data_IF_106540093203
#
_entry.id   IF_106540093203
#
_cell.length_a   1.000
_cell.length_b   1.000
_cell.length_c   1.000
_cell.angle_alpha   90.00
_cell.angle_beta   90.00
_cell.angle_gamma   90.00
#
_symmetry.space_group_name_H-M   'P 1'
#
loop_
_entity.id
_entity.type
_entity.pdbx_description
1 polymer ?
#
# COMPACT_ATOMS: atom_id res chain seq x y z
N UNK A 1 2.56 34.77 22.24
CA UNK A 1 3.84 35.16 21.83
C UNK A 1 4.21 33.86 20.49
N UNK A 2 4.03 34.14 19.41
CA UNK A 2 5.25 34.98 18.36
C UNK A 2 6.88 34.68 18.23
N UNK A 3 6.87 33.63 17.18
CA UNK A 3 7.52 33.59 16.43
C UNK A 3 8.63 33.02 16.73
N UNK A 4 9.65 32.40 16.08
CA UNK A 4 10.26 32.49 15.30
C UNK A 4 10.72 30.61 14.42
N UNK A 5 10.92 31.25 13.25
CA UNK A 5 11.62 30.42 11.93
C UNK A 5 12.96 31.05 11.43
N UNK A 6 13.97 30.05 11.30
CA UNK A 6 14.96 30.24 10.09
C UNK A 6 15.62 28.99 10.37
N UNK A 7 15.47 28.27 9.16
CA UNK A 7 16.16 28.81 7.55
C UNK A 7 17.38 28.06 7.11
N UNK A 8 17.52 26.75 6.43
CA UNK A 8 18.65 26.72 5.69
C UNK A 8 19.74 25.44 5.77
N UNK A 9 20.03 24.44 4.92
CA UNK A 9 20.78 24.18 3.63
C UNK A 9 20.16 23.99 2.35
N UNK A 10 20.46 24.64 1.47
CA UNK A 10 20.23 24.38 -0.03
C UNK A 10 21.06 23.38 -0.34
N UNK A 11 20.63 22.56 -1.62
CA UNK A 11 21.61 22.19 -2.65
C UNK A 11 20.68 21.96 -3.97
N UNK A 12 21.38 22.32 -4.96
CA UNK A 12 21.44 22.93 -6.02
C UNK A 12 21.62 21.45 -7.30
N UNK A 13 20.78 20.88 -8.30
CA UNK A 13 21.17 20.97 -9.03
C UNK A 13 20.09 20.35 -10.05
N UNK A 14 20.15 21.48 -11.26
CA UNK A 14 19.68 21.35 -12.35
C UNK A 14 18.96 20.89 -12.85
N UNK A 15 17.70 21.23 -13.26
CA UNK A 15 16.29 21.63 -14.35
C UNK A 15 16.85 21.47 -15.60
N UNK A 16 16.69 20.08 -16.79
CA UNK A 16 16.29 19.87 -17.80
C UNK A 16 15.19 20.02 -18.46
N UNK A 17 14.50 21.04 -18.72
CA UNK A 17 13.31 21.09 -20.00
C UNK A 17 13.57 20.32 -21.04
N UNK A 18 12.92 19.86 -21.60
CA UNK A 18 12.48 19.29 -22.60
C UNK A 18 11.36 19.37 -23.22
N UNK A 19 11.04 20.85 -23.75
CA UNK A 19 9.76 20.63 -24.15
C UNK A 19 9.36 20.03 -25.54
N UNK A 20 8.30 19.26 -25.88
CA UNK A 20 7.46 18.60 -26.95
C UNK A 20 6.58 18.28 -26.57
N UNK A 21 5.41 18.81 -26.84
CA UNK A 21 5.47 18.85 -28.35
C UNK A 21 4.30 18.24 -29.17
N UNK A 22 3.34 18.55 -28.89
CA UNK A 22 1.82 17.65 -29.64
C UNK A 22 2.30 17.47 -30.91
N UNK A 23 1.78 16.11 -31.46
CA UNK A 23 1.97 15.96 -33.03
C UNK A 23 1.76 14.56 -32.87
N UNK A 24 0.53 14.53 -34.07
CA UNK A 24 0.08 13.92 -35.44
C UNK A 24 0.50 12.43 -35.05
N UNK A 25 -0.60 11.55 -35.49
CA UNK A 25 -0.57 10.22 -35.81
C UNK A 25 0.28 9.76 -36.74
N UNK A 26 1.25 8.12 -37.16
CA UNK A 26 1.50 7.95 -37.80
C UNK A 26 1.64 6.47 -37.04
N UNK A 27 0.76 5.21 -37.35
CA UNK A 27 0.85 4.22 -37.45
C UNK A 27 2.07 3.34 -37.67
N UNK A 28 3.34 2.92 -37.18
CA UNK A 28 4.11 1.96 -36.85
C UNK A 28 4.35 1.24 -36.34
N UNK A 29 3.75 -0.41 -36.39
CA UNK A 29 3.31 -1.56 -35.79
C UNK A 29 4.77 -1.80 -35.35
N UNK A 30 5.39 -2.05 -34.46
CA UNK A 30 7.20 -2.44 -34.11
C UNK A 30 6.98 -2.94 -32.58
N UNK A 31 6.81 -3.88 -31.36
CA UNK A 31 6.70 -3.79 -30.46
C UNK A 31 7.59 -2.98 -29.82
N UNK A 32 7.32 -1.98 -29.00
CA UNK A 32 7.33 -1.12 -28.18
C UNK A 32 7.98 -1.95 -26.91
N UNK A 33 8.61 -1.98 -26.39
CA UNK A 33 8.50 -2.81 -25.01
C UNK A 33 7.64 -1.33 -24.22
N UNK A 34 6.60 -1.40 -23.81
CA UNK A 34 5.68 -0.45 -23.30
C UNK A 34 6.52 0.28 -22.34
N UNK A 35 6.99 1.03 -21.86
CA UNK A 35 7.68 1.84 -20.92
C UNK A 35 6.55 1.82 -19.71
N UNK A 36 6.50 0.96 -18.93
CA UNK A 36 5.34 1.49 -17.99
C UNK A 36 5.70 3.08 -17.76
N UNK A 37 4.51 3.78 -17.56
CA UNK A 37 4.02 4.89 -17.11
C UNK A 37 5.28 4.83 -15.86
N UNK A 38 6.26 5.71 -15.67
CA UNK A 38 7.38 6.07 -14.33
C UNK A 38 6.39 6.43 -13.25
N UNK A 39 5.87 5.38 -12.32
CA UNK A 39 5.08 5.49 -11.13
C UNK A 39 6.43 6.22 -10.26
N UNK A 40 6.62 7.40 -9.81
CA UNK A 40 7.21 7.73 -9.35
C UNK A 40 7.87 6.99 -7.81
N UNK A 41 8.92 6.77 -8.14
CA UNK A 41 9.93 6.08 -6.87
C UNK A 41 10.18 6.02 -5.70
N UNK A 42 8.94 5.87 -4.69
CA UNK A 42 8.75 6.44 -3.82
C UNK A 42 9.75 5.54 -2.60
N UNK A 43 10.33 4.07 -3.39
CA UNK A 43 10.83 3.20 -2.54
C UNK A 43 9.87 1.89 -1.97
N UNK A 44 8.58 2.02 -3.21
CA UNK A 44 7.59 1.11 -2.49
C UNK A 44 7.41 0.09 -2.80
N UNK A 45 7.38 -1.19 -2.06
CA UNK A 45 6.90 -2.62 -2.70
C UNK A 45 5.46 -3.03 -2.77
N UNK A 46 4.68 -3.13 -3.72
CA UNK A 46 3.41 -3.52 -4.09
C UNK A 46 3.49 -5.23 -3.26
N UNK A 47 2.55 -5.58 -2.68
CA UNK A 47 2.63 -7.03 -2.50
C UNK A 47 1.17 -7.80 -3.12
N UNK A 48 1.08 -8.01 -3.64
CA UNK A 48 -0.33 -9.03 -4.19
C UNK A 48 0.07 -10.40 -4.14
N UNK A 49 -1.09 -11.04 -3.44
CA UNK A 49 -1.81 -12.02 -3.22
C UNK A 49 -2.63 -12.84 -3.76
N UNK A 50 -2.98 -13.81 -3.89
CA UNK A 50 -4.03 -14.27 -4.63
C UNK A 50 -4.45 -15.69 -3.15
N UNK A 51 -5.44 -15.66 -2.55
CA UNK A 51 -5.89 -16.72 -1.69
C UNK A 51 -6.13 -17.91 -2.77
N UNK A 52 -6.86 -17.83 -3.89
CA UNK A 52 -7.30 -18.68 -5.12
C UNK A 52 -5.94 -19.72 -5.31
N UNK A 53 -4.99 -19.14 -5.28
CA UNK A 53 -3.80 -19.91 -5.30
C UNK A 53 -2.71 -19.97 -4.67
N UNK A 54 -3.25 -19.49 -3.61
CA UNK A 54 -2.30 -19.08 -2.32
C UNK A 54 -0.72 -18.75 -3.24
N UNK A 55 -0.91 -17.83 -4.09
CA UNK A 55 0.81 -17.24 -4.52
C UNK A 55 0.80 -15.79 -3.62
N UNK A 56 1.99 -15.27 -3.61
CA UNK A 56 2.50 -13.99 -3.09
C UNK A 56 3.27 -13.34 -3.98
N UNK A 57 3.60 -12.19 -4.39
CA UNK A 57 4.35 -11.56 -5.27
C UNK A 57 4.70 -9.55 -4.64
N UNK A 58 6.05 -9.91 -4.31
CA UNK A 58 6.31 -8.52 -4.04
C UNK A 58 6.80 -8.18 -5.83
N UNK A 59 6.35 -6.97 -6.20
CA UNK A 59 6.84 -5.77 -7.11
C UNK A 59 7.07 -4.40 -6.26
N UNK A 60 8.48 -4.48 -6.75
CA UNK A 60 9.05 -2.97 -6.36
C UNK A 60 8.88 -1.91 -8.04
N UNK A 61 8.29 -1.00 -6.98
CA UNK A 61 7.89 0.10 -8.26
C UNK A 61 9.12 1.10 -8.75
N UNK A 62 10.57 1.04 -8.31
CA UNK A 62 11.51 1.26 -8.51
C UNK A 62 12.16 0.85 -9.99
N UNK A 63 12.25 -0.11 -9.96
CA UNK A 63 12.63 -1.35 -10.58
C UNK A 63 12.30 -2.03 -11.60
N UNK A 64 11.17 -2.26 -11.22
CA UNK A 64 9.88 -3.25 -11.64
C UNK A 64 10.05 -4.51 -11.54
N UNK A 65 11.35 -5.20 -10.42
CA UNK A 65 11.87 -6.45 -10.28
C UNK A 65 10.28 -6.86 -9.46
N UNK A 66 10.05 -8.11 -9.80
CA UNK A 66 9.25 -8.97 -9.23
C UNK A 66 9.45 -9.79 -8.55
N UNK A 67 9.63 -10.06 -7.25
CA UNK A 67 10.08 -11.18 -6.15
C UNK A 67 8.81 -12.17 -5.74
N UNK A 68 8.94 -13.68 -5.83
CA UNK A 68 7.93 -14.85 -5.57
C UNK A 68 8.29 -14.85 -3.79
N UNK A 69 7.35 -14.33 -3.03
CA UNK A 69 7.58 -14.43 -1.75
C UNK A 69 7.13 -15.90 -1.15
N UNK A 70 6.60 -16.68 -1.97
CA UNK A 70 6.89 -18.53 -1.79
C UNK A 70 7.93 -18.95 -1.84
N UNK A 71 8.98 -18.52 -2.57
CA UNK A 71 10.09 -18.97 -2.40
C UNK A 71 11.21 -19.53 -1.56
N UNK A 72 11.29 -20.84 -1.13
CA UNK A 72 12.36 -21.39 -0.20
C UNK A 72 13.72 -20.47 0.02
N UNK A 73 14.17 -19.59 -0.87
CA UNK A 73 15.35 -18.22 -0.59
C UNK A 73 14.79 -17.27 -1.80
N UNK A 74 15.10 -16.29 -1.39
CA UNK A 74 14.86 -15.34 -2.47
C UNK A 74 16.03 -15.58 -3.40
N UNK A 75 16.52 -14.82 -4.26
CA UNK A 75 17.70 -14.94 -5.57
C UNK A 75 18.68 -14.60 -5.22
N UNK A 76 18.77 -14.11 -3.58
CA UNK A 76 20.53 -13.69 -2.68
C UNK A 76 20.48 -14.90 -1.74
N UNK A 77 19.67 -15.83 -1.45
CA UNK A 77 19.83 -17.16 -0.55
C UNK A 77 19.28 -17.16 0.79
N UNK A 78 18.28 -15.60 1.11
CA UNK A 78 17.06 -15.53 2.16
C UNK A 78 16.29 -16.24 2.15
N UNK A 79 16.09 -16.50 2.86
CA UNK A 79 15.05 -17.29 3.77
C UNK A 79 13.93 -16.43 4.08
N UNK A 80 13.29 -16.13 2.75
CA UNK A 80 11.26 -15.53 2.61
C UNK A 80 10.37 -17.05 2.87
N UNK A 81 11.29 -17.91 3.57
CA UNK A 81 10.24 -19.24 3.82
C UNK A 81 8.92 -19.03 4.49
N UNK A 82 9.10 -17.92 5.79
CA UNK A 82 8.20 -17.30 6.32
C UNK A 82 6.45 -16.25 5.70
N UNK A 83 6.73 -16.16 4.54
CA UNK A 83 5.41 -15.70 3.52
C UNK A 83 5.15 -17.30 2.98
N UNK A 84 5.51 -17.84 3.24
CA UNK A 84 4.95 -19.39 2.41
C UNK A 84 3.74 -20.06 3.89
N UNK A 85 2.46 -19.47 3.04
CA UNK A 85 1.32 -20.04 3.82
C UNK A 85 0.74 -21.17 3.39
N UNK A 86 0.57 -22.67 4.51
CA UNK A 86 -0.14 -23.68 3.72
C UNK A 86 -1.53 -23.55 2.82
N UNK A 87 -1.69 -23.73 1.74
CA UNK A 87 -2.68 -23.62 0.46
C UNK A 87 -4.23 -23.37 1.34
N UNK A 88 -4.49 -24.31 2.63
CA UNK A 88 -5.75 -24.40 3.45
C UNK A 88 -6.41 -23.28 4.12
N UNK A 89 -5.61 -22.24 4.15
CA UNK A 89 -5.30 -21.34 4.52
C UNK A 89 -5.39 -19.83 4.01
N UNK A 90 -6.61 -19.32 3.38
CA UNK A 90 -6.87 -17.90 2.99
C UNK A 90 -6.33 -17.17 3.78
N UNK A 91 -5.26 -16.22 3.93
CA UNK A 91 -5.13 -15.07 4.60
C UNK A 91 -5.88 -13.47 4.22
N UNK A 92 -5.92 -12.75 5.05
CA UNK A 92 -6.12 -11.20 4.67
C UNK A 92 -5.13 -10.20 4.97
N UNK A 93 -4.51 -10.07 4.17
CA UNK A 93 -3.38 -8.68 3.57
C UNK A 93 -3.70 -7.44 5.09
N UNK A 94 -3.17 -7.09 5.44
CA UNK A 94 -3.16 -5.77 6.40
C UNK A 94 -2.05 -4.90 6.62
N UNK A 95 -1.98 -3.49 6.25
CA UNK A 95 -0.94 -2.30 6.78
C UNK A 95 -1.07 -2.09 7.42
N UNK A 96 -0.01 -2.16 8.63
CA UNK A 96 0.06 -1.60 9.43
C UNK A 96 1.57 -0.20 9.54
N UNK A 97 1.22 1.01 9.83
CA UNK A 97 2.50 2.02 9.67
C UNK A 97 2.49 1.76 11.08
N UNK A 98 3.59 1.42 11.58
CA UNK A 98 4.15 1.09 13.18
C UNK A 98 5.16 2.26 12.98
N UNK A 99 4.50 3.51 13.78
CA UNK A 99 5.22 4.59 14.33
C UNK A 99 6.34 4.29 15.45
N UNK A 100 6.44 2.86 15.98
CA UNK A 100 7.23 2.53 16.83
C UNK A 100 7.42 3.43 18.13
N UNK A 101 5.95 3.71 18.38
CA UNK A 101 5.63 4.59 19.56
C UNK A 101 6.11 6.23 19.98
N UNK A 102 6.54 6.65 18.57
CA UNK A 102 6.52 8.36 18.69
C UNK A 102 5.92 9.35 17.32
N UNK A 103 6.07 10.41 17.94
CA UNK A 103 4.96 11.26 16.40
C UNK A 103 6.08 11.63 15.65
N UNK A 104 6.93 11.23 15.03
CA UNK A 104 8.01 11.64 13.97
C UNK A 104 7.66 10.72 12.89
N UNK A 105 6.73 10.74 12.22
CA UNK A 105 6.33 9.98 11.05
C UNK A 105 7.57 9.62 9.70
N UNK A 106 8.89 10.66 9.79
CA UNK A 106 10.05 9.78 8.95
C UNK A 106 10.28 8.66 9.25
N UNK A 107 10.07 7.54 10.99
CA UNK A 107 10.07 6.52 11.76
C UNK A 107 9.36 5.81 11.44
N UNK A 108 7.80 6.18 10.59
CA UNK A 108 7.09 4.84 11.13
C UNK A 108 7.65 4.41 9.82
N UNK A 109 7.09 2.99 10.00
CA UNK A 109 7.15 1.26 9.14
C UNK A 109 6.38 0.73 8.86
N UNK A 110 6.17 0.81 7.50
CA UNK A 110 5.47 0.11 6.67
C UNK A 110 5.49 -1.38 7.13
N UNK A 111 4.75 -1.91 7.54
CA UNK A 111 4.30 -3.95 7.83
C UNK A 111 3.13 -4.35 7.23
N UNK A 112 3.24 -5.59 6.89
CA UNK A 112 2.54 -6.26 6.49
C UNK A 112 2.19 -7.27 7.56
N UNK A 113 0.65 -7.64 7.77
CA UNK A 113 0.25 -8.26 8.67
C UNK A 113 -0.98 -9.21 7.82
N UNK A 114 -0.17 -10.91 7.92
CA UNK A 114 -1.38 -11.77 6.83
C UNK A 114 -2.08 -12.59 8.40
N UNK A 115 -3.78 -11.70 8.68
CA UNK A 115 -4.40 -12.11 9.88
C UNK A 115 -5.28 -13.41 8.77
N UNK A 116 -5.58 -13.94 9.69
CA UNK A 116 -6.66 -15.20 9.37
C UNK A 116 -8.10 -14.73 8.50
N UNK A 117 -8.39 -15.39 7.28
CA UNK A 117 -9.17 -15.19 7.24
C UNK A 117 -10.82 -14.58 7.41
N UNK A 118 -11.11 -14.86 8.68
CA UNK A 118 -12.32 -14.35 9.48
C UNK A 118 -11.90 -13.19 10.82
N UNK A 119 -10.64 -12.94 10.58
CA UNK A 119 -9.90 -11.99 12.42
C UNK A 119 -11.15 -10.91 11.80
N UNK A 120 -11.69 -10.20 12.45
CA UNK A 120 -12.33 -8.81 12.15
C UNK A 120 -12.00 -8.44 13.95
N UNK A 121 -11.31 -6.89 13.81
CA UNK A 121 -11.75 -6.26 15.07
C UNK A 121 -12.36 -6.00 15.71
N UNK A 122 -13.69 -5.72 14.92
CA UNK A 122 -15.31 -5.92 15.67
C UNK A 122 -15.49 -6.58 16.39
N UNK A 123 -15.52 -8.03 16.22
CA UNK A 123 -15.27 -9.26 16.74
C UNK A 123 -14.65 -9.94 18.09
N UNK A 124 -13.47 -9.86 17.14
CA UNK A 124 -12.14 -10.09 18.51
C UNK A 124 -11.82 -8.78 19.12
N UNK A 125 -12.16 -7.97 18.94
CA UNK A 125 -10.79 -6.86 19.34
C UNK A 125 -9.61 -6.90 19.27
N UNK A 126 -8.94 -7.04 20.13
CA UNK A 126 -7.23 -7.08 20.30
C UNK A 126 -6.45 -8.45 19.79
N UNK A 127 -5.97 -8.37 18.58
CA UNK A 127 -5.08 -9.16 17.84
C UNK A 127 -4.00 -9.79 19.18
N UNK A 128 -4.06 -11.00 18.82
CA UNK A 128 -2.89 -11.68 19.51
C UNK A 128 -2.43 -12.82 18.47
N UNK A 129 -1.18 -13.52 19.16
CA UNK A 129 -0.14 -14.35 17.99
C UNK A 129 -1.50 -15.18 17.21
N UNK A 130 -2.35 -15.65 17.99
CA UNK A 130 -3.10 -16.92 17.24
C UNK A 130 -3.88 -16.50 15.78
N UNK A 131 -3.99 -15.14 16.17
CA UNK A 131 -4.69 -14.62 14.40
C UNK A 131 -4.51 -14.19 13.65
N UNK A 132 -3.06 -14.70 13.22
CA UNK A 132 -2.04 -14.06 11.89
C UNK A 132 -1.22 -15.21 11.78
N UNK A 133 -1.23 -15.13 10.51
CA UNK A 133 0.24 -16.20 9.86
C UNK A 133 1.61 -15.48 9.93
N UNK A 134 1.57 -14.43 9.39
CA UNK A 134 3.24 -13.65 9.66
C UNK A 134 2.92 -12.68 9.68
N UNK A 135 3.94 -11.42 10.37
CA UNK A 135 4.54 -10.19 10.00
C UNK A 135 5.50 -9.82 8.97
N UNK A 136 5.40 -9.54 7.83
CA UNK A 136 6.53 -9.13 6.81
C UNK A 136 7.00 -7.34 6.89
N UNK A 137 7.95 -7.35 7.38
CA UNK A 137 8.86 -5.82 6.98
C UNK A 137 10.02 -5.39 6.55
N UNK A 138 10.55 -4.61 5.84
CA UNK A 138 11.91 -4.55 5.51
C UNK A 138 12.98 -4.67 7.00
N UNK A 139 14.04 -5.05 6.78
CA UNK A 139 15.26 -5.31 7.39
C UNK A 139 16.30 -4.49 6.33
N UNK A 140 16.94 -3.89 7.44
CA UNK A 140 17.99 -3.01 7.10
C UNK A 140 19.32 -3.62 7.19
N UNK A 141 19.93 -4.01 5.87
CA UNK A 141 21.61 -4.44 5.90
C UNK A 141 22.21 -3.70 5.43
N UNK A 142 23.19 -3.48 5.83
CA UNK A 142 24.48 -2.64 6.03
C UNK A 142 25.47 -3.48 5.32
N UNK A 143 25.80 -3.52 4.23
CA UNK A 143 27.39 -3.79 3.97
C UNK A 143 28.38 -3.09 2.99
N UNK A 144 29.49 -2.79 3.22
CA UNK A 144 30.76 -2.22 2.49
C UNK A 144 30.39 -0.83 2.34
N UNK A 145 29.33 -0.28 3.47
CA UNK A 145 28.95 1.18 3.10
C UNK A 145 27.76 1.43 2.28
N UNK A 146 27.17 0.20 1.85
CA UNK A 146 25.81 0.22 1.00
C UNK A 146 24.67 0.31 1.78
N UNK A 147 23.63 0.54 2.10
CA UNK A 147 22.71 0.16 2.54
C UNK A 147 21.60 -0.58 2.18
N UNK A 148 21.03 -1.74 1.82
CA UNK A 148 20.18 -2.06 1.38
C UNK A 148 19.18 -2.73 1.98
N UNK A 149 17.79 -2.72 1.80
CA UNK A 149 16.53 -2.96 2.64
C UNK A 149 16.13 -4.93 1.86
N UNK A 150 15.67 -5.72 2.89
CA UNK A 150 15.17 -6.85 1.98
C UNK A 150 14.23 -7.21 2.98
N UNK A 151 13.09 -7.29 2.14
CA UNK A 151 11.92 -7.86 2.80
C UNK A 151 11.56 -8.87 3.73
N UNK A 152 11.65 -8.94 4.79
CA UNK A 152 11.62 -10.11 5.53
C UNK A 152 10.06 -10.47 6.61
N UNK A 153 10.36 -12.02 6.59
CA UNK A 153 8.96 -12.27 7.90
C UNK A 153 9.67 -12.57 9.17
N UNK A 154 8.55 -12.66 10.23
CA UNK A 154 8.22 -13.44 11.31
C UNK A 154 6.91 -14.14 11.42
N UNK A 155 6.96 -15.35 11.87
CA UNK A 155 6.19 -16.45 11.81
C UNK A 155 5.44 -16.00 13.13
N UNK A 156 3.93 -16.80 13.50
CA UNK A 156 3.18 -15.74 14.53
C UNK A 156 3.89 -16.36 15.82
N UNK A 157 4.29 -17.77 15.74
CA UNK A 157 5.07 -18.45 16.76
C UNK A 157 6.06 -17.61 17.56
N UNK A 158 6.69 -16.77 16.54
CA UNK A 158 7.90 -15.55 17.86
C UNK A 158 6.87 -14.97 18.24
N UNK A 159 5.63 -14.63 18.48
CA UNK A 159 5.31 -13.28 18.96
C UNK A 159 3.93 -13.82 20.20
N UNK A 160 4.46 -15.75 20.09
CA UNK A 160 3.74 -16.06 21.96
C UNK A 160 4.79 -15.70 22.84
N UNK A 161 4.80 -14.27 23.31
CA UNK A 161 5.90 -13.75 24.20
C UNK A 161 5.10 -12.85 25.15
N UNK A 162 5.06 -12.63 26.49
CA UNK A 162 4.91 -12.42 27.32
C UNK A 162 5.48 -10.68 27.85
N UNK A 163 6.75 -10.44 27.29
CA UNK A 163 7.19 -9.29 27.73
C UNK A 163 8.12 -8.86 26.38
N UNK A 164 8.95 -7.80 26.20
CA UNK A 164 10.19 -7.50 25.19
C UNK A 164 9.15 -6.55 23.91
N UNK A 165 10.15 -6.35 22.99
CA UNK A 165 10.03 -5.71 21.81
C UNK A 165 8.72 -6.54 20.99
N UNK A 166 8.52 -7.80 20.81
CA UNK A 166 7.44 -8.43 19.86
C UNK A 166 6.30 -8.15 20.90
N UNK A 167 6.24 -8.08 22.12
CA UNK A 167 5.09 -7.93 23.01
C UNK A 167 4.62 -6.61 23.19
N UNK A 168 5.37 -5.52 22.77
CA UNK A 168 5.64 -4.10 22.70
C UNK A 168 4.93 -4.10 21.38
N UNK A 169 5.52 -4.86 20.26
CA UNK A 169 4.72 -4.49 18.80
C UNK A 169 3.34 -5.41 18.62
N UNK A 170 3.02 -6.30 19.66
CA UNK A 170 1.78 -6.32 19.49
C UNK A 170 0.92 -5.51 19.95
N UNK A 171 1.23 -4.57 20.61
CA UNK A 171 0.36 -3.39 21.60
C UNK A 171 0.08 -2.63 20.72
N UNK A 172 1.22 -2.30 19.99
CA UNK A 172 0.98 -1.00 18.64
C UNK A 172 0.34 -1.46 17.76
N UNK A 173 0.39 -2.69 17.65
CA UNK A 173 -0.38 -3.21 16.36
C UNK A 173 -2.13 -3.13 16.88
N UNK A 174 -2.32 -3.51 18.24
CA UNK A 174 -3.71 -3.44 18.41
C UNK A 174 -4.52 -1.71 18.50
N UNK A 175 -3.55 -0.81 18.78
CA UNK A 175 -3.47 0.26 19.17
C UNK A 175 -4.33 0.96 17.72
N UNK A 176 -3.34 0.84 16.81
CA UNK A 176 -3.13 1.17 15.55
C UNK A 176 -5.43 0.42 14.76
N UNK A 177 -4.94 -1.12 15.08
CA UNK A 177 -6.02 -1.61 14.62
C UNK A 177 -7.25 -0.97 15.06
N UNK A 178 -7.30 -0.46 16.46
CA UNK A 178 -8.16 0.38 17.21
C UNK A 178 -8.56 1.70 16.39
N UNK A 179 -7.85 2.12 16.33
CA UNK A 179 -8.10 3.50 16.01
C UNK A 179 -8.38 3.31 13.63
N UNK A 180 -8.00 2.06 13.31
CA UNK A 180 -8.13 2.12 11.99
C UNK A 180 -10.07 1.73 11.63
N UNK A 181 -10.25 1.12 12.99
CA UNK A 181 -11.32 0.59 13.12
C UNK A 181 -11.96 1.47 13.61
N UNK A 182 -11.94 2.89 14.28
CA UNK A 182 -12.62 3.64 14.37
C UNK A 182 -13.09 4.85 13.43
N UNK A 183 -11.71 5.02 12.93
CA UNK A 183 -12.15 5.16 11.64
C UNK A 183 -12.50 5.29 10.81
N UNK A 184 -12.43 3.82 9.87
CA UNK A 184 -13.48 2.76 9.21
C UNK A 184 -15.35 3.16 10.06
N UNK A 185 -15.34 3.19 10.72
CA UNK A 185 -16.96 3.59 11.30
C UNK A 185 -17.47 4.69 11.37
N UNK A 186 -16.31 6.20 11.27
CA UNK A 186 -16.56 7.42 10.99
C UNK A 186 -16.87 7.62 9.40
N UNK A 187 -15.88 6.84 8.63
CA UNK A 187 -16.56 6.91 7.07
C UNK A 187 -17.38 6.13 6.73
N UNK A 188 -17.64 5.14 7.46
CA UNK A 188 -18.89 4.01 7.41
C UNK A 188 -20.14 4.74 7.11
N UNK A 189 -20.14 5.89 8.54
CA UNK A 189 -21.45 6.88 8.74
C UNK A 189 -21.20 8.15 7.86
N UNK A 190 -20.18 8.18 6.87
CA UNK A 190 -20.34 9.72 6.39
C UNK A 190 -20.70 9.19 5.25
N UNK A 191 -20.36 8.06 4.41
CA UNK A 191 -19.80 7.85 3.17
C UNK A 191 -21.44 8.34 2.69
N UNK A 192 -21.84 8.42 1.22
CA UNK A 192 -23.16 8.93 0.91
C UNK A 192 -24.43 7.71 0.70
N UNK A 193 -25.02 7.68 0.88
CA UNK A 193 -26.09 6.49 0.63
C UNK A 193 -26.11 5.62 -0.81
N UNK A 194 -26.04 6.61 -1.71
CA UNK A 194 -25.82 5.54 -3.37
C UNK A 194 -24.37 5.01 -2.94
N UNK A 195 -23.65 4.69 -2.60
CA UNK A 195 -22.32 4.27 -2.04
C UNK A 195 -22.78 2.81 -1.98
N UNK A 196 -23.73 2.59 -1.37
CA UNK A 196 -24.32 0.71 -1.09
C UNK A 196 -23.23 0.83 -0.31
N UNK A 197 -22.92 1.80 0.59
CA UNK A 197 -21.92 1.24 2.25
C UNK A 197 -20.21 1.55 1.49
N UNK A 198 -19.47 1.27 2.73
CA UNK A 198 -17.81 1.28 2.53
C UNK A 198 -17.26 -0.06 2.07
N UNK A 199 -16.41 0.09 1.25
CA UNK A 199 -15.89 -1.31 0.82
C UNK A 199 -14.67 -1.38 1.72
N UNK A 200 -13.65 -0.26 1.63
CA UNK A 200 -12.61 -0.09 2.24
C UNK A 200 -12.06 1.49 1.90
N UNK A 201 -11.18 1.91 2.49
CA UNK A 201 -10.48 2.76 2.73
C UNK A 201 -9.01 2.99 2.72
N UNK A 202 -8.15 4.37 2.14
CA UNK A 202 -7.10 4.41 2.50
C UNK A 202 -6.59 5.87 3.34
N UNK A 203 -5.91 6.19 3.75
CA UNK A 203 -5.14 7.31 4.61
C UNK A 203 -3.71 8.07 3.80
N UNK A 204 -3.88 9.01 2.84
CA UNK A 204 -3.42 9.64 2.27
C UNK A 204 -3.26 10.96 2.96
N UNK A 205 -1.42 11.07 3.33
CA UNK A 205 -0.84 12.24 3.53
C UNK A 205 0.05 12.66 1.99
N UNK A 206 -0.21 14.63 1.59
CA UNK A 206 0.32 14.48 0.39
C UNK A 206 1.50 15.01 0.96
N UNK A 207 2.24 16.14 0.19
CA UNK A 207 3.83 17.12 0.02
C UNK A 207 3.28 18.11 1.12
N UNK A 208 2.20 18.34 1.65
CA UNK A 208 1.83 19.71 2.31
C UNK A 208 1.46 19.65 3.58
N UNK A 209 1.72 18.04 3.82
CA UNK A 209 1.43 17.56 4.96
C UNK A 209 -0.13 17.33 5.11
N UNK A 210 -0.95 17.37 4.34
CA UNK A 210 -2.43 17.94 4.90
C UNK A 210 -3.22 16.19 4.13
N UNK A 211 -3.65 15.40 5.29
CA UNK A 211 -4.45 13.81 5.81
C UNK A 211 -5.72 14.04 4.54
N UNK A 212 -5.61 13.35 4.25
CA UNK A 212 -7.28 12.73 2.82
C UNK A 212 -7.18 11.42 3.55
N UNK A 213 -8.69 10.98 3.53
CA UNK A 213 -9.18 9.56 3.31
C UNK A 213 -9.81 9.11 1.98
N UNK A 214 -9.34 8.40 1.10
CA UNK A 214 -10.12 7.91 0.33
C UNK A 214 -10.69 6.51 0.40
N UNK A 215 -11.81 6.69 0.40
CA UNK A 215 -12.80 5.62 0.81
C UNK A 215 -13.59 5.22 -0.22
N UNK A 216 -13.70 3.61 -0.55
CA UNK A 216 -13.88 2.65 -2.01
C UNK A 216 -15.71 2.71 -1.18
N UNK A 217 -16.24 3.15 -2.11
CA UNK A 217 -17.80 3.14 -2.17
C UNK A 217 -18.03 1.40 -2.85
N UNK A 218 -18.90 0.62 -2.47
CA UNK A 218 -19.83 -1.04 -2.70
C UNK A 218 -20.21 -0.69 -4.53
N UNK A 219 -20.57 0.53 -4.59
CA UNK A 219 -20.71 1.20 -5.74
C UNK A 219 -19.78 0.83 -6.73
N UNK A 220 -18.24 0.71 -6.48
CA UNK A 220 -17.34 1.42 -7.51
C UNK A 220 -16.83 2.67 -7.47
N UNK A 221 -17.17 3.56 -6.77
CA UNK A 221 -17.11 4.91 -6.83
C UNK A 221 -15.87 5.05 -5.07
N UNK A 222 -14.80 6.18 -6.02
CA UNK A 222 -14.05 6.55 -4.88
C UNK A 222 -14.35 7.64 -4.26
N UNK A 223 -14.63 8.19 -2.99
CA UNK A 223 -14.82 9.39 -2.32
C UNK A 223 -13.88 9.65 -1.15
N UNK A 224 -13.41 10.98 -1.38
CA UNK A 224 -12.10 11.78 -0.88
C UNK A 224 -12.73 12.38 0.16
N UNK A 225 -12.35 12.31 1.51
CA UNK A 225 -12.67 13.23 2.49
C UNK A 225 -11.40 13.61 3.16
N UNK A 226 -11.51 15.39 4.01
CA UNK A 226 -10.11 15.65 4.52
C UNK A 226 -9.93 14.87 5.85
N UNK A 227 -9.13 15.22 6.37
CA UNK A 227 -8.64 15.25 7.74
C UNK A 227 -10.02 15.28 9.33
N UNK A 228 -10.71 15.71 8.43
CA UNK A 228 -11.98 16.25 9.47
C UNK A 228 -13.37 15.23 9.30
N UNK A 229 -12.77 14.60 7.90
CA UNK A 229 -14.03 13.40 7.53
C UNK A 229 -15.28 14.82 6.60
N UNK A 230 -14.87 15.59 6.03
CA UNK A 230 -15.30 16.44 5.23
C UNK A 230 -15.40 15.82 3.68
N UNK A 231 -16.46 15.96 3.09
CA UNK A 231 -16.44 15.72 1.56
C UNK A 231 -15.36 16.55 0.81
N UNK A 232 -14.39 16.14 0.14
CA UNK A 232 -13.59 16.78 -0.60
C UNK A 232 -13.96 16.67 -2.12
N UNK A 233 -14.31 15.71 -2.41
CA UNK A 233 -14.55 15.55 -3.93
C UNK A 233 -15.01 14.05 -4.20
N UNK A 234 -15.23 13.04 -5.37
CA UNK A 234 -15.48 11.77 -6.09
C UNK A 234 -15.27 11.70 -7.29
N UNK A 235 -14.55 10.09 -7.19
CA UNK A 235 -14.14 9.86 -8.80
C UNK A 235 -14.71 8.16 -8.65
N UNK A 236 -14.94 8.33 -10.07
CA UNK A 236 -15.26 7.03 -10.60
C UNK A 236 -13.99 6.28 -11.57
N UNK A 237 -13.55 5.35 -10.78
CA UNK A 237 -12.60 4.54 -11.84
C UNK A 237 -13.17 3.52 -13.06
N UNK A 238 -12.29 3.35 -13.91
CA UNK A 238 -12.64 2.86 -15.52
C UNK A 238 -12.63 1.60 -15.37
N UNK A 239 -13.89 1.33 -15.32
CA UNK A 239 -13.86 -0.74 -15.37
C UNK A 239 -14.25 -1.10 -13.84
N UNK A 240 -14.58 -0.30 -12.81
CA UNK A 240 -14.59 -0.71 -11.19
C UNK A 240 -16.41 -0.55 -11.22
N UNK A 241 -16.99 -1.43 -11.18
CA UNK A 241 -18.63 -1.33 -11.16
C UNK A 241 -19.04 -1.62 -9.75
N UNK A 242 -18.22 -2.41 -8.99
CA UNK A 242 -18.30 -2.73 -7.97
C UNK A 242 -17.09 -2.89 -6.92
N UNK A 243 -17.41 -2.79 -5.45
CA UNK A 243 -16.09 -3.10 -4.92
C UNK A 243 -16.43 -4.17 -3.59
N UNK A 244 -15.80 -5.41 -3.55
CA UNK A 244 -15.87 -6.74 -2.62
C UNK A 244 -14.86 -5.99 -1.55
N UNK A 245 -15.44 -6.35 -0.03
CA UNK A 245 -14.25 -6.54 0.86
C UNK A 245 -13.45 -7.69 0.71
N UNK A 246 -11.86 -7.35 0.94
CA UNK A 246 -10.98 -7.98 0.86
C UNK A 246 -10.62 -8.39 -0.73
N UNK A 247 -11.44 -7.93 -1.87
CA UNK A 247 -11.21 -7.90 -3.20
C UNK A 247 -10.24 -7.02 -3.68
N UNK A 248 -9.70 -5.99 -2.96
CA UNK A 248 -9.11 -4.83 -3.90
C UNK A 248 -7.69 -4.94 -3.07
N UNK A 249 -7.16 -3.47 -3.45
CA UNK A 249 -6.10 -2.90 -2.41
C UNK A 249 -6.07 -1.21 -2.86
N UNK A 250 -5.02 -0.84 -1.85
CA UNK A 250 -4.84 0.17 -1.38
C UNK A 250 -3.25 0.68 -1.42
N UNK A 251 -2.45 2.02 -1.95
CA UNK A 251 -1.22 2.09 -1.47
C UNK A 251 -0.99 3.67 -1.80
N UNK A 252 -0.70 4.66 -0.95
CA UNK A 252 0.02 5.72 -1.63
C UNK A 252 1.50 5.50 -2.45
N UNK A 253 1.83 6.67 -3.62
CA UNK A 253 3.02 7.15 -3.88
C UNK A 253 2.99 7.94 -3.94
N UNK A 254 4.41 9.07 -4.47
CA UNK A 254 4.51 10.16 -4.67
C UNK A 254 3.32 11.41 -5.60
N UNK A 255 3.09 10.46 -6.62
CA UNK A 255 1.88 10.99 -7.18
C UNK A 255 0.20 11.07 -6.92
N UNK A 256 0.72 10.06 -5.90
CA UNK A 256 -1.12 9.95 -4.99
C UNK A 256 -1.57 8.50 -4.88
N UNK A 257 -2.82 8.17 -4.52
CA UNK A 257 -3.08 6.73 -4.51
C UNK A 257 -2.86 5.51 -5.64
N UNK A 258 -2.58 4.58 -5.14
CA UNK A 258 -3.07 3.68 -5.93
C UNK A 258 -4.10 2.53 -5.65
N UNK A 259 -5.14 2.16 -6.60
CA UNK A 259 -5.86 0.95 -6.14
C UNK A 259 -6.05 0.27 -7.22
N UNK A 260 -6.17 -1.25 -6.22
CA UNK A 260 -5.95 -2.35 -6.99
C UNK A 260 -7.19 -2.86 -7.27
N UNK A 261 -7.77 -3.05 -8.63
CA UNK A 261 -9.46 -3.77 -8.36
C UNK A 261 -8.59 -5.58 -8.75
N UNK A 262 -9.13 -6.55 -8.09
CA UNK A 262 -9.68 -7.60 -8.29
C UNK A 262 -10.35 -8.31 -10.12
N UNK A 263 -12.01 -7.72 -9.93
CA UNK A 263 -12.48 -7.60 -10.97
C UNK A 263 -12.36 -7.71 -12.11
N UNK A 264 -11.03 -6.48 -12.48
CA UNK A 264 -10.44 -6.03 -13.41
C UNK A 264 -8.79 -6.06 -13.76
N UNK A 265 -8.20 -6.55 -12.80
CA UNK A 265 -6.93 -7.33 -12.67
C UNK A 265 -6.15 -6.07 -12.90
N UNK A 266 -6.37 -4.59 -12.71
CA UNK A 266 -6.25 -3.69 -12.86
C UNK A 266 -5.32 -2.67 -11.72
N UNK A 267 -4.50 -2.31 -11.69
CA UNK A 267 -4.13 -0.69 -10.89
C UNK A 267 -4.57 0.49 -11.56
N UNK A 268 -5.00 1.59 -10.86
CA UNK A 268 -5.38 2.87 -11.34
C UNK A 268 -4.98 3.48 -10.12
N UNK A 269 -4.42 4.70 -10.58
CA UNK A 269 -3.47 5.82 -10.50
C UNK A 269 -4.18 7.15 -10.18
N UNK A 270 -4.68 7.32 -8.86
CA UNK A 270 -5.66 8.33 -8.32
C UNK A 270 -5.18 9.49 -8.02
N UNK A 271 -4.82 10.81 -8.30
CA UNK A 271 -3.81 12.33 -7.79
C UNK A 271 -4.99 13.27 -7.98
N UNK A 272 -4.27 14.42 -7.68
CA UNK A 272 -5.39 15.75 -7.61
C UNK A 272 -4.08 16.67 -8.37
N UNK A 273 -3.17 16.27 -9.30
CA UNK A 273 -2.20 17.36 -9.45
C UNK A 273 -2.92 18.61 -10.19
N UNK A 274 -3.63 18.01 -11.09
CA UNK A 274 -4.68 19.06 -11.79
C UNK A 274 -5.46 19.92 -11.43
N UNK A 275 -5.29 21.18 -10.76
CA UNK A 275 -5.93 22.13 -10.09
C UNK A 275 -7.02 21.78 -8.85
N UNK A 276 -6.39 20.18 -8.62
CA UNK A 276 -6.68 19.91 -7.03
C UNK A 276 -8.09 18.74 -7.04
N UNK A 277 -7.98 18.97 -8.48
CA UNK A 277 -9.57 17.79 -8.62
C UNK A 277 -8.75 16.16 -9.00
N UNK A 278 -9.61 15.86 -8.13
CA UNK A 278 -9.38 14.07 -8.01
C UNK A 278 -9.95 13.34 -9.11
N UNK A 279 -8.67 12.48 -9.70
CA UNK A 279 -9.21 11.89 -10.93
C UNK A 279 -8.75 10.54 -11.20
N UNK A 280 -8.95 9.50 -11.77
CA UNK A 280 -8.09 8.43 -12.57
C UNK A 280 -7.20 9.35 -13.55
N UNK A 281 -5.43 9.18 -12.94
CA UNK A 281 -4.99 9.41 -14.21
C UNK A 281 -4.66 8.35 -14.85
N UNK A 282 -3.99 7.61 -14.58
CA UNK A 282 -3.58 6.09 -15.39
C UNK A 282 -3.69 4.76 -15.17
N UNK A 283 -4.06 3.65 -15.43
CA UNK A 283 -4.62 2.55 -15.44
C UNK A 283 -3.12 1.44 -15.84
N UNK A 284 -3.16 0.58 -15.25
CA UNK A 284 -1.95 -1.12 -15.31
C UNK A 284 -2.82 -1.77 -14.97
N UNK A 285 -2.47 -3.02 -16.26
CA UNK A 285 -3.07 -4.12 -16.09
C UNK A 285 -1.81 -5.05 -15.11
N UNK A 286 -2.81 -5.58 -14.12
CA UNK A 286 -1.66 -6.60 -13.37
C UNK A 286 -0.43 -7.61 -14.53
N UNK A 287 -0.98 -8.01 -15.28
CA UNK A 287 0.02 -9.00 -16.12
C UNK A 287 0.70 -8.61 -16.52
N UNK A 288 0.89 -6.94 -16.89
CA UNK A 288 1.95 -6.07 -17.12
C UNK A 288 2.83 -6.02 -16.32
N UNK A 289 3.03 -6.13 -14.89
CA UNK A 289 3.39 -5.87 -13.39
C UNK A 289 4.04 -6.70 -13.33
N UNK A 290 2.97 -8.18 -12.82
CA UNK A 290 3.61 -9.27 -12.46
C UNK A 290 4.24 -10.46 -13.78
N UNK A 291 3.27 -10.35 -14.48
CA UNK A 291 3.79 -11.03 -16.38
C UNK A 291 2.55 -12.16 -16.39
N UNK A 292 2.98 -12.77 -17.52
CA UNK A 292 1.37 -13.46 -18.23
C UNK A 292 1.33 -14.99 -16.87
N UNK A 293 -0.20 -14.56 -17.07
CA UNK A 293 -1.11 -15.63 -15.98
C UNK A 293 -0.88 -15.16 -14.37
N UNK A 294 -0.42 -14.38 -14.36
CA UNK A 294 -0.15 -13.90 -13.04
C UNK A 294 -2.02 -13.18 -11.91
N UNK A 295 -2.68 -13.63 -11.54
CA UNK A 295 -3.51 -12.85 -10.73
C UNK A 295 -3.49 -12.64 -9.73
N UNK A 296 -3.74 -11.65 -8.85
CA UNK A 296 -4.28 -11.51 -7.54
C UNK A 296 -5.54 -11.08 -7.60
N UNK A 297 -6.14 -11.21 -5.71
CA UNK A 297 -7.33 -10.62 -5.00
C UNK A 297 -7.40 -9.64 -4.12
N UNK A 298 -5.76 -9.71 -3.56
CA UNK A 298 -5.44 -8.00 -2.81
C UNK A 298 -3.78 -7.61 -3.29
N UNK A 299 -3.79 -6.62 -2.79
CA UNK A 299 -2.85 -5.68 -3.12
C UNK A 299 -2.64 -5.00 -1.83
N UNK A 300 -1.35 -4.85 -1.00
CA UNK A 300 -0.77 -3.68 -0.09
C UNK A 300 0.41 -3.48 -0.53
N UNK A 301 0.64 -2.16 0.23
CA UNK A 301 2.22 -1.17 -0.32
C UNK A 301 2.63 -0.93 1.01
N UNK A 302 3.63 -0.92 1.00
CA UNK A 302 4.48 -1.10 1.98
C UNK A 302 6.08 -0.22 1.73
N UNK A 303 6.53 0.83 2.31
CA UNK A 303 8.08 1.05 1.85
C UNK A 303 8.92 0.99 3.16
N UNK A 304 9.81 1.06 3.11
CA UNK A 304 11.08 1.01 4.46
C UNK A 304 11.28 2.40 4.62
N UNK A 305 12.20 2.63 6.12
CA UNK A 305 12.13 3.99 6.42
C UNK A 305 13.59 4.27 6.53
N UNK A 306 13.11 5.30 5.51
CA UNK A 306 14.50 5.69 4.80
C UNK A 306 15.20 7.36 5.19
N UNK A 307 14.36 7.03 6.65
CA UNK A 307 15.14 8.79 7.79
C UNK A 307 16.13 8.15 8.43
N UNK A 308 16.70 6.75 8.88
CA UNK A 308 18.18 7.02 9.73
C UNK A 308 19.21 6.39 9.16
#
# INVERSE_FOLDING_TARGET
>A
MQKNRVISAASILAAIFVLSGCSGSSSDSRGSEKELPELESDGKTLVFYSASTNEQNAYTVDDGSVLNLQGATDEEGEDITKFNMDAANHGKLFVWIDNKGDANASNDEGKIVMFDQDYSYAEDGNATWEDFYYLGHFHKHEDEGKVEYHLAAHSNDEFNVTAGAKYTAMQRLNTYLAEQYALEQNLTNTIPHEANGLCGFHTFVNEESKTFYLAMGRNGKMYIYDENISSVDETALTGVDNCIENQFGMSSTEDGVLYFSEETQQLHLIDSHDDGVWHEHTTFDLEELLGAGKTAEMMVGIAPVTGQ
#
